data_IF_236669003522
#
_entry.id   IF_236669003522
#
_cell.length_a   1.000
_cell.length_b   1.000
_cell.length_c   1.000
_cell.angle_alpha   90.00
_cell.angle_beta   90.00
_cell.angle_gamma   90.00
#
_symmetry.space_group_name_H-M   'P 1'
#
loop_
_entity.id
_entity.type
_entity.pdbx_description
1 polymer ?
#
# COMPACT_ATOMS: atom_id res chain seq x y z
N UNK A 1 -7.74 -7.61 -13.78
CA UNK A 1 -6.84 -8.77 -13.35
C UNK A 1 -7.42 -8.94 -12.22
N UNK A 2 -8.05 -10.26 -11.40
CA UNK A 2 -8.23 -10.05 -10.00
C UNK A 2 -7.60 -11.54 -9.39
N UNK A 3 -7.53 -11.60 -8.33
CA UNK A 3 -6.97 -12.79 -7.39
C UNK A 3 -7.58 -12.92 -6.43
N UNK A 4 -8.81 -13.68 -6.18
CA UNK A 4 -9.72 -14.15 -4.94
C UNK A 4 -10.28 -12.65 -4.43
N UNK A 5 -11.33 -12.30 -5.55
CA UNK A 5 -11.92 -10.80 -5.75
C UNK A 5 -11.06 -9.38 -5.42
N UNK A 6 -9.84 -9.46 -5.34
CA UNK A 6 -8.66 -8.30 -5.05
C UNK A 6 -8.54 -8.02 -6.74
N UNK A 7 -8.89 -6.40 -7.02
CA UNK A 7 -8.24 -6.01 -8.38
C UNK A 7 -7.08 -5.28 -7.90
N UNK A 8 -6.37 -5.92 -9.27
CA UNK A 8 -4.51 -5.59 -9.11
C UNK A 8 -4.84 -4.16 -9.38
N UNK A 9 -5.53 -3.98 -10.11
CA UNK A 9 -5.03 -2.43 -11.04
C UNK A 9 -5.58 -1.41 -10.01
N UNK A 10 -6.69 -1.17 -9.23
CA UNK A 10 -7.14 -0.84 -8.19
C UNK A 10 -6.30 -0.63 -6.83
N UNK A 11 -5.51 -2.01 -6.67
CA UNK A 11 -4.21 -1.82 -5.52
C UNK A 11 -3.25 -1.32 -5.80
N UNK A 12 -2.84 -1.16 -7.08
CA UNK A 12 -1.56 -0.72 -8.02
C UNK A 12 -2.23 0.91 -7.76
N UNK A 13 -3.24 1.61 -8.02
CA UNK A 13 -4.01 2.97 -8.63
C UNK A 13 -3.86 3.41 -6.89
N UNK A 14 -4.35 2.78 -5.70
CA UNK A 14 -4.72 3.28 -4.82
C UNK A 14 -3.44 3.50 -4.04
N UNK A 15 -2.33 2.53 -4.14
CA UNK A 15 -1.13 2.75 -3.16
C UNK A 15 0.32 3.87 -4.38
N UNK A 16 0.25 3.86 -5.43
CA UNK A 16 0.46 5.09 -6.56
C UNK A 16 -0.15 6.71 -5.66
N UNK A 17 -1.69 6.46 -5.50
CA UNK A 17 -2.22 7.29 -5.16
C UNK A 17 -1.95 8.07 -3.65
N UNK A 18 -1.51 7.04 -3.09
CA UNK A 18 -1.22 7.26 -1.36
C UNK A 18 0.85 7.76 -1.30
N UNK A 19 1.04 7.45 -2.30
CA UNK A 19 2.55 7.51 -2.57
C UNK A 19 2.86 9.08 -2.63
N UNK A 20 2.03 9.12 -4.13
CA UNK A 20 2.07 10.92 -4.71
C UNK A 20 1.72 11.43 -3.43
N UNK A 21 0.50 11.23 -2.64
CA UNK A 21 0.38 12.24 -1.44
C UNK A 21 1.06 12.89 -0.54
N UNK A 22 1.78 11.61 -0.20
CA UNK A 22 3.24 11.65 0.58
C UNK A 22 4.21 11.79 0.54
N UNK A 23 4.49 12.48 -0.54
CA UNK A 23 5.71 13.13 -1.29
C UNK A 23 5.70 14.64 -1.30
N UNK A 24 3.94 14.90 -0.95
CA UNK A 24 3.52 16.78 -0.93
C UNK A 24 3.29 16.68 0.26
N UNK A 25 2.56 15.88 1.00
CA UNK A 25 2.06 15.85 2.69
C UNK A 25 1.52 15.08 3.29
N UNK A 26 1.40 15.10 4.71
CA UNK A 26 0.72 13.91 5.22
C UNK A 26 -0.37 13.32 5.28
N UNK A 27 -0.27 11.84 4.96
CA UNK A 27 -1.81 11.13 4.93
C UNK A 27 -2.80 11.79 5.83
N UNK A 28 -4.20 11.62 5.11
CA UNK A 28 -5.36 11.64 5.78
C UNK A 28 -5.71 9.99 6.16
N UNK A 29 -7.12 10.24 7.00
CA UNK A 29 -7.22 8.66 7.25
C UNK A 29 -7.61 7.73 6.77
N UNK A 30 -8.28 8.28 5.96
CA UNK A 30 -9.19 7.35 4.67
C UNK A 30 -8.00 7.27 3.47
N UNK A 31 -7.10 7.71 3.56
CA UNK A 31 -5.67 7.32 2.77
C UNK A 31 -4.70 6.20 3.40
N UNK A 32 -4.74 6.60 4.71
CA UNK A 32 -3.92 4.86 5.56
C UNK A 32 -4.98 4.27 5.87
N UNK A 33 -6.43 4.08 5.90
CA UNK A 33 -7.45 2.66 6.09
C UNK A 33 -6.92 2.46 4.41
N UNK A 34 -7.28 3.03 3.34
CA UNK A 34 -6.90 2.44 1.98
C UNK A 34 -5.59 1.71 1.88
N UNK A 35 -4.37 2.51 2.36
CA UNK A 35 -3.13 1.83 2.63
C UNK A 35 -3.22 0.46 2.96
N UNK A 36 -3.38 0.56 4.28
CA UNK A 36 -3.39 -0.55 5.30
C UNK A 36 -4.42 -1.98 4.57
N UNK A 37 -5.57 -1.57 4.14
CA UNK A 37 -6.63 -2.95 3.02
C UNK A 37 -5.44 -3.22 1.77
N UNK A 38 -5.05 -2.01 1.28
CA UNK A 38 -4.12 -2.60 0.07
C UNK A 38 -3.08 -3.12 0.39
N UNK A 39 -2.36 -3.04 1.85
CA UNK A 39 -1.28 -3.97 2.41
C UNK A 39 -1.97 -5.75 2.61
N UNK A 40 -2.92 -5.97 3.10
CA UNK A 40 -3.71 -7.08 3.99
C UNK A 40 -4.42 -7.76 2.29
N UNK A 41 -4.53 -7.10 1.51
CA UNK A 41 -4.84 -7.23 0.27
C UNK A 41 -4.08 -8.55 -1.05
N UNK A 42 -2.44 -7.44 -0.50
CA UNK A 42 -1.20 -7.78 -1.11
C UNK A 42 -0.68 -8.86 -0.62
N UNK A 43 -0.95 -9.02 0.67
CA UNK A 43 -0.41 -10.00 1.70
C UNK A 43 -1.10 -11.43 1.65
N UNK A 44 -2.42 -11.40 1.68
CA UNK A 44 -3.34 -12.45 0.98
C UNK A 44 -2.73 -12.89 -0.27
N UNK A 45 -2.69 -12.03 -1.12
CA UNK A 45 -2.47 -12.48 -2.80
C UNK A 45 -1.26 -12.88 -2.94
N UNK A 46 -0.16 -13.04 -2.57
CA UNK A 46 1.25 -12.92 -2.44
C UNK A 46 1.75 -14.16 -3.25
N UNK A 47 0.81 -15.26 -2.85
CA UNK A 47 1.32 -17.03 -2.66
C UNK A 47 0.56 -17.23 -4.13
N UNK A 48 -0.49 -16.31 -4.66
CA UNK A 48 -1.19 -17.13 -5.75
C UNK A 48 -0.58 -16.34 -7.57
N UNK A 49 0.37 -15.43 -7.16
CA UNK A 49 1.16 -15.10 -8.77
C UNK A 49 2.02 -16.57 -9.11
N UNK A 50 1.71 -17.03 -10.01
CA UNK A 50 2.32 -18.16 -11.64
C UNK A 50 3.65 -17.88 -12.19
N UNK A 51 3.06 -16.30 -12.50
CA UNK A 51 3.92 -15.56 -13.46
C UNK A 51 4.85 -14.78 -12.38
N UNK A 52 6.29 -14.84 -12.78
CA UNK A 52 7.34 -14.15 -12.20
C UNK A 52 7.65 -12.98 -12.24
N UNK A 53 7.11 -12.22 -13.13
CA UNK A 53 6.91 -10.82 -13.32
C UNK A 53 6.17 -9.87 -12.63
N UNK A 54 4.81 -10.67 -12.46
CA UNK A 54 3.90 -10.48 -11.38
C UNK A 54 4.14 -10.60 -10.37
N UNK A 55 4.52 -11.50 -9.66
CA UNK A 55 4.84 -11.66 -8.43
C UNK A 55 6.38 -11.02 -7.88
N UNK A 56 7.46 -10.10 -8.75
CA UNK A 56 8.16 -9.56 -8.45
C UNK A 56 7.36 -8.38 -8.31
N UNK A 57 6.65 -7.64 -9.85
CA UNK A 57 5.93 -6.00 -9.21
C UNK A 57 5.08 -6.48 -8.13
N UNK A 58 4.08 -6.89 -7.94
CA UNK A 58 3.38 -6.46 -6.83
C UNK A 58 4.03 -7.16 -4.81
N UNK A 59 5.26 -8.01 -5.41
CA UNK A 59 6.51 -7.75 -4.34
C UNK A 59 6.58 -6.75 -4.18
N UNK A 60 7.61 -5.95 -5.28
CA UNK A 60 7.94 -4.53 -4.81
C UNK A 60 6.93 -3.45 -4.13
N UNK A 61 5.78 -3.74 -5.01
CA UNK A 61 4.17 -2.50 -4.80
C UNK A 61 4.06 -2.42 -3.08
N UNK A 62 4.20 -4.06 -2.34
CA UNK A 62 3.73 -4.30 -1.81
C UNK A 62 5.07 -3.81 -0.11
N UNK A 63 6.36 -3.34 -0.91
CA UNK A 63 7.35 -3.24 -0.06
C UNK A 63 7.91 -2.00 -0.10
N UNK A 64 6.76 -1.31 -0.75
CA UNK A 64 6.39 0.34 -1.04
C UNK A 64 5.65 0.71 -0.21
N UNK A 65 4.89 -0.36 -0.31
CA UNK A 65 3.46 0.23 0.55
C UNK A 65 3.84 0.50 2.09
N UNK A 66 4.63 -0.82 2.10
CA UNK A 66 4.67 -1.22 3.54
C UNK A 66 5.91 -0.08 4.09
N UNK A 67 6.68 0.46 3.18
CA UNK A 67 7.72 1.64 3.56
C UNK A 67 7.00 2.91 3.97
N UNK A 68 5.87 3.61 2.99
CA UNK A 68 5.11 4.44 3.49
C UNK A 68 4.40 4.38 4.24
N UNK A 69 3.99 2.97 4.81
CA UNK A 69 2.93 2.62 6.09
C UNK A 69 3.88 3.22 7.34
N UNK A 70 5.30 2.71 7.34
CA UNK A 70 5.78 3.12 8.47
C UNK A 70 6.29 4.04 8.65
N UNK A 71 6.64 4.68 7.86
CA UNK A 71 7.19 6.43 7.67
C UNK A 71 5.50 7.54 8.25
N UNK A 72 4.52 7.09 7.61
CA UNK A 72 3.19 7.74 8.08
C UNK A 72 3.16 7.03 9.74
N UNK A 73 3.03 6.26 10.47
CA UNK A 73 3.22 5.73 11.65
C UNK A 73 4.77 6.41 12.88
N UNK A 74 5.76 6.32 11.75
CA UNK A 74 6.75 7.59 12.62
C UNK A 74 6.23 8.71 12.46
N UNK A 75 6.03 9.28 11.85
CA UNK A 75 5.01 11.11 11.67
C UNK A 75 3.98 11.17 12.86
N UNK A 76 3.51 10.35 12.86
CA UNK A 76 2.07 10.56 13.66
C UNK A 76 2.64 10.71 15.15
N UNK A 77 3.55 9.71 15.63
CA UNK A 77 4.46 9.36 16.98
C UNK A 77 4.87 10.81 17.12
N UNK A 78 5.90 11.09 16.36
CA UNK A 78 6.95 12.44 16.90
C UNK A 78 5.77 13.54 16.29
N UNK A 79 3.98 13.83 15.82
CA UNK A 79 3.57 14.70 16.39
C UNK A 79 3.64 15.26 17.47
N UNK A 80 3.62 16.22 18.16
CA UNK A 80 2.89 16.74 19.77
C UNK A 80 1.05 16.02 19.32
N UNK A 81 0.60 16.14 20.48
CA UNK A 81 -0.49 16.09 20.75
C UNK A 81 -1.33 17.20 20.97
N UNK A 82 -2.07 17.83 20.59
CA UNK A 82 -2.75 19.41 20.99
C UNK A 82 -2.96 19.60 21.98
#
# INVERSE_FOLDING_TARGET
>A
MDIEDVELVLVDANIAGCVSVALSRALDDWRRRVLSECIGDLDRIMHHFEDEYEAEYFGRLRDMAMTLYSLDQAEIETRPSP
#
